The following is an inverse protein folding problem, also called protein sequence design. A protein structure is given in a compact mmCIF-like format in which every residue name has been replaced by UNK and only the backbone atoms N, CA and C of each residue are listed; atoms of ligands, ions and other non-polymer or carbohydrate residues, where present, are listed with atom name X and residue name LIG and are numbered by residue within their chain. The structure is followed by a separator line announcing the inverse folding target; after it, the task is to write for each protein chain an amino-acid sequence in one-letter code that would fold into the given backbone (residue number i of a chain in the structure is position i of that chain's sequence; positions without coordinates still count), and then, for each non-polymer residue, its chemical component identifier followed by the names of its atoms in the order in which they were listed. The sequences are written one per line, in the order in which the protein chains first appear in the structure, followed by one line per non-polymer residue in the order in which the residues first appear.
data_IF_927361214189
#
_entry.id   IF_927361214189
#
_cell.length_a   1.000
_cell.length_b   1.000
_cell.length_c   1.000
_cell.angle_alpha   90.00
_cell.angle_beta   90.00
_cell.angle_gamma   90.00
#
_symmetry.space_group_name_H-M   'P 1'
#
loop_
_entity.id
_entity.type
_entity.pdbx_description
1 polymer ?
#
# COMPACT_ATOMS: atom_id res chain seq x y z
N UNK A 1 13.55 -4.02 16.60
CA UNK A 1 14.36 -3.89 15.96
C UNK A 1 14.10 -4.37 15.19
N UNK A 2 13.73 -4.68 13.89
CA UNK A 2 14.25 -4.77 12.84
C UNK A 2 13.42 -4.11 12.21
N UNK A 3 13.45 -4.54 10.49
CA UNK A 3 12.60 -4.72 9.89
C UNK A 3 11.07 -4.68 9.56
N UNK A 4 10.24 -4.25 9.02
CA UNK A 4 9.08 -4.89 8.58
C UNK A 4 8.42 -4.39 7.17
N UNK A 5 7.90 -5.41 6.46
CA UNK A 5 7.44 -5.53 5.53
C UNK A 5 6.09 -4.85 5.38
N UNK A 6 5.55 -3.86 5.06
CA UNK A 6 3.82 -3.28 4.65
C UNK A 6 3.61 -3.20 3.67
N UNK A 7 2.21 -4.07 3.57
CA UNK A 7 1.91 -4.23 2.28
C UNK A 7 0.44 -4.29 2.23
N UNK A 8 0.16 -2.39 1.51
CA UNK A 8 -1.51 -1.98 1.54
C UNK A 8 -1.94 -1.74 -0.08
N UNK A 9 -3.26 -2.24 0.30
CA UNK A 9 -4.07 -2.45 -0.88
C UNK A 9 -5.14 -1.52 -1.60
N UNK A 10 -4.99 -0.96 -2.17
CA UNK A 10 -6.06 0.06 -2.87
C UNK A 10 -6.57 -0.82 -4.32
N UNK A 11 -7.15 0.18 -5.07
CA UNK A 11 -7.78 0.25 -6.42
C UNK A 11 -6.67 0.97 -7.19
N UNK A 12 -6.86 0.72 -8.91
CA UNK A 12 -5.85 1.66 -9.45
C UNK A 12 -6.50 3.42 -9.86
N UNK A 13 -7.81 2.86 -9.86
CA UNK A 13 -8.62 4.37 -10.08
C UNK A 13 -9.08 4.89 -8.42
N UNK A 14 -8.56 4.42 -7.52
CA UNK A 14 -9.14 5.34 -6.06
C UNK A 14 -8.32 6.39 -5.93
N UNK A 15 -9.22 7.55 -5.93
CA UNK A 15 -8.31 8.87 -5.48
C UNK A 15 -8.68 9.47 -4.49
N UNK A 16 -7.85 9.98 -3.51
CA UNK A 16 -8.24 10.97 -2.47
C UNK A 16 -7.56 12.39 -2.41
N UNK A 17 -8.66 13.49 -2.23
CA UNK A 17 -7.99 14.38 -2.73
C UNK A 17 -7.75 14.81 -4.05
N UNK A 18 -8.05 14.42 -5.21
CA UNK A 18 -7.86 14.54 -6.16
C UNK A 18 -6.75 13.62 -6.91
N UNK A 19 -6.23 12.57 -6.14
CA UNK A 19 -4.78 11.89 -6.50
C UNK A 19 -5.19 10.59 -6.08
N UNK A 20 -4.53 9.91 -6.95
CA UNK A 20 -4.59 8.90 -6.80
C UNK A 20 -3.91 7.79 -5.52
N UNK A 21 -4.38 7.28 -5.08
CA UNK A 21 -4.21 6.60 -3.71
C UNK A 21 -2.59 6.05 -3.59
N UNK A 22 -2.35 5.41 -4.83
CA UNK A 22 -1.09 4.58 -4.61
C UNK A 22 -0.03 5.31 -4.97
N UNK A 23 0.06 6.67 -5.79
CA UNK A 23 0.58 7.56 -5.69
C UNK A 23 0.99 8.29 -4.56
N UNK A 24 -0.17 8.74 -3.69
CA UNK A 24 -0.21 9.41 -2.75
C UNK A 24 0.49 8.55 -1.98
N UNK A 25 0.27 7.50 -1.70
CA UNK A 25 1.52 6.58 -0.44
C UNK A 25 2.74 6.42 -0.77
N UNK A 26 2.95 6.13 -1.97
CA UNK A 26 4.58 6.25 -2.58
C UNK A 26 5.29 7.55 -2.02
N UNK A 27 4.34 9.10 -2.17
CA UNK A 27 4.95 10.07 -1.87
C UNK A 27 5.01 10.39 -0.46
N UNK A 28 4.22 9.88 0.29
CA UNK A 28 3.84 9.99 1.61
C UNK A 28 5.36 8.99 2.26
N UNK A 29 5.09 7.50 1.57
CA UNK A 29 6.36 6.97 2.67
C UNK A 29 7.93 7.76 2.08
N UNK A 30 7.55 8.34 0.63
CA UNK A 30 8.97 8.61 0.48
C UNK A 30 9.63 10.29 1.64
N UNK A 31 8.33 10.74 1.97
CA UNK A 31 8.64 12.20 2.69
C UNK A 31 9.35 11.35 4.32
N UNK A 32 8.19 10.20 4.53
CA UNK A 32 8.75 10.09 5.95
C UNK A 32 9.77 9.36 5.81
N UNK A 33 10.86 8.91 5.09
CA UNK A 33 12.08 8.54 4.74
C UNK A 33 12.46 6.89 4.85
N UNK A 34 11.01 6.43 4.20
CA UNK A 34 10.97 5.20 4.16
C UNK A 34 12.30 5.11 2.71
N UNK A 35 12.99 3.91 2.37
CA UNK A 35 14.09 4.27 1.57
C UNK A 35 13.45 3.81 -0.04
N UNK A 36 12.34 2.47 0.31
CA UNK A 36 11.74 2.52 -1.17
C UNK A 36 10.24 1.89 -0.87
N UNK A 37 9.70 2.16 -2.05
CA UNK A 37 8.54 1.43 -2.06
C UNK A 37 8.51 1.37 -3.41
N UNK A 38 6.99 0.13 -4.02
CA UNK A 38 6.61 0.09 -5.36
C UNK A 38 4.93 -0.04 -5.16
N UNK A 39 5.04 -0.20 -6.46
CA UNK A 39 3.27 -0.22 -6.37
C UNK A 39 3.23 -1.40 -7.65
N UNK A 40 2.23 -2.33 -7.36
CA UNK A 40 1.91 -3.66 -8.51
C UNK A 40 0.52 -3.23 -8.72
N UNK A 41 0.10 -4.01 -9.80
CA UNK A 41 -0.69 -4.09 -10.60
C UNK A 41 -1.56 -4.99 -10.36
N UNK A 42 -2.30 -6.25 -9.82
CA UNK A 42 -2.66 -7.34 -9.96
C UNK A 42 -2.94 -8.19 -11.57
N UNK A 43 -2.99 -8.36 -11.94
CA UNK A 43 -3.61 -9.17 -12.91
C UNK A 43 -5.34 -9.62 -12.84
N UNK A 44 -5.69 -9.72 -11.44
CA UNK A 44 -7.11 -9.79 -11.14
C UNK A 44 -6.88 -10.37 -10.26
N UNK A 45 -8.45 -10.26 -9.61
CA UNK A 45 -8.50 -10.02 -8.05
C UNK A 45 -9.40 -9.79 -7.61
N UNK A 46 -9.94 -10.14 -6.28
CA UNK A 46 -10.76 -9.33 -5.34
C UNK A 46 -10.64 -8.92 -3.87
N UNK A 47 -10.96 -8.28 -3.17
CA UNK A 47 -10.65 -7.64 -2.55
C UNK A 47 -11.47 -7.45 -0.89
N UNK A 48 -10.94 -6.77 0.48
CA UNK A 48 -11.50 -6.60 1.50
C UNK A 48 -12.00 -5.21 1.19
N UNK A 49 -12.72 -4.58 0.82
CA UNK A 49 -13.09 -3.29 0.30
C UNK A 49 -14.64 -2.89 0.76
N UNK A 50 -14.73 -3.83 1.76
CA UNK A 50 -15.73 -3.42 2.57
C UNK A 50 -16.95 -3.05 1.37
N UNK A 51 -17.07 -3.59 0.40
CA UNK A 51 -18.13 -3.47 -0.93
C UNK A 51 -18.32 -4.69 -1.08
N UNK A 52 -19.05 -5.43 -1.32
CA UNK A 52 -19.12 -6.67 -1.47
C UNK A 52 -20.14 -6.75 -2.46
N UNK A 53 -19.54 -6.29 -3.76
CA UNK A 53 -19.74 -5.76 -4.41
C UNK A 53 -19.85 -7.48 -5.39
N UNK A 54 -20.28 -8.08 -5.46
CA UNK A 54 -20.62 -8.85 -5.85
C UNK A 54 -19.62 -9.44 -6.61
N UNK A 55 -19.02 -9.81 -6.72
CA UNK A 55 -18.04 -10.21 -7.78
C UNK A 55 -17.59 -9.83 -8.68
N UNK A 56 -17.72 -9.25 -8.76
CA UNK A 56 -16.95 -8.46 -10.22
C UNK A 56 -15.90 -8.59 -10.18
N UNK A 57 -15.72 -9.19 -11.16
CA UNK A 57 -13.95 -9.12 -11.20
C UNK A 57 -13.29 -7.84 -11.70
N UNK A 58 -12.81 -6.97 -11.15
CA UNK A 58 -12.06 -5.61 -10.86
C UNK A 58 -11.67 -5.47 -12.59
N UNK A 59 -11.10 -6.09 -13.02
CA UNK A 59 -10.37 -6.01 -14.63
C UNK A 59 -11.80 -5.34 -15.69
N UNK A 60 -12.62 -5.73 -15.16
CA UNK A 60 -14.12 -5.27 -16.16
C UNK A 60 -13.92 -3.49 -15.81
N UNK A 61 -13.81 -3.11 -14.96
CA UNK A 61 -14.43 -2.11 -14.88
C UNK A 61 -12.76 -0.63 -14.68
N UNK A 62 -11.61 -1.43 -15.23
CA UNK A 62 -10.44 -0.51 -14.68
C UNK A 62 -9.92 -0.56 -13.91
N UNK A 63 -10.08 -1.00 -12.40
CA UNK A 63 -10.46 -1.07 -11.26
C UNK A 63 -9.50 -2.28 -10.63
N UNK A 64 -8.57 -2.65 -11.14
CA UNK A 64 -7.53 -3.79 -10.89
C UNK A 64 -6.81 -3.26 -9.41
N UNK A 65 -7.14 -4.63 -8.67
CA UNK A 65 -6.01 -3.98 -7.25
C UNK A 65 -4.89 -3.92 -7.35
N UNK A 66 -4.10 -2.45 -6.59
CA UNK A 66 -3.04 -2.31 -6.47
C UNK A 66 -2.46 -2.39 -5.42
N UNK A 67 -1.07 -3.22 -5.29
CA UNK A 67 -0.65 -3.27 -3.85
C UNK A 67 0.44 -2.27 -3.83
N UNK A 68 0.49 -1.79 -2.89
CA UNK A 68 2.23 -0.85 -2.51
C UNK A 68 2.58 -1.47 -1.43
N UNK A 69 4.12 -1.55 -1.69
CA UNK A 69 4.39 -2.29 -0.96
C UNK A 69 5.78 -1.19 -0.14
N UNK A 70 5.93 -1.64 1.18
CA UNK A 70 7.51 -0.83 1.84
C UNK A 70 8.43 -1.61 2.45
N UNK A 71 9.27 -2.10 2.15
CA UNK A 71 10.64 -2.25 3.44
C UNK A 71 11.41 -1.22 4.27
N UNK A 72 10.72 -1.00 5.99
CA UNK A 72 11.47 -0.29 6.38
C UNK A 72 11.78 -0.27 7.81
N UNK A 73 12.20 0.27 8.68
CA UNK A 73 11.92 0.03 10.32
C UNK A 73 10.76 0.45 10.64
N UNK A 74 10.76 -0.33 11.78
CA UNK A 74 9.46 -0.80 12.34
C UNK A 74 8.35 1.01 12.66
N UNK A 75 9.21 1.28 13.20
CA UNK A 75 9.18 2.96 12.76
C UNK A 75 8.52 4.23 12.18
N UNK A 76 8.79 3.60 11.37
CA UNK A 76 8.93 4.18 9.85
C UNK A 76 7.66 3.44 9.26
N UNK A 77 7.37 2.68 9.59
CA UNK A 77 5.94 2.04 8.93
C UNK A 77 4.84 2.53 9.99
N UNK A 78 5.52 2.58 11.83
CA UNK A 78 4.10 3.15 12.28
C UNK A 78 3.61 4.76 11.90
N UNK A 79 4.63 5.11 11.50
CA UNK A 79 4.66 6.78 11.47
C UNK A 79 3.69 6.86 9.70
N UNK A 80 4.08 5.86 8.75
CA UNK A 80 2.58 5.94 7.74
C UNK A 80 1.69 5.46 7.82
N UNK A 81 1.51 3.92 8.78
CA UNK A 81 -0.26 4.07 9.35
C UNK A 81 -0.61 5.11 9.63
N UNK A 82 -0.43 5.52 10.91
CA UNK A 82 -0.33 7.21 11.56
C UNK A 82 -1.13 8.03 10.54
N UNK A 83 -0.42 8.18 9.58
CA UNK A 83 -0.76 9.40 8.51
C UNK A 83 -1.57 8.99 7.69
N UNK A 84 -1.97 7.89 6.94
CA UNK A 84 -3.10 7.36 6.36
C UNK A 84 -4.15 7.12 7.17
N UNK A 85 -4.57 6.90 8.83
CA UNK A 85 -5.43 7.02 9.01
C UNK A 85 -6.03 8.65 9.67
N UNK A 86 -4.86 9.52 9.87
CA UNK A 86 -5.13 11.10 10.02
C UNK A 86 -5.65 11.77 8.89
N UNK A 87 -5.71 10.84 7.44
CA UNK A 87 -5.90 11.34 6.42
C UNK A 87 -7.48 10.70 6.25
N UNK A 88 -7.75 9.75 6.84
CA UNK A 88 -9.43 8.93 6.84
C UNK A 88 -9.19 8.10 5.48
N UNK A 89 -8.03 7.71 5.43
CA UNK A 89 -8.16 6.53 4.63
C UNK A 89 -8.31 5.46 5.25
N UNK A 90 -9.21 4.48 4.76
CA UNK A 90 -9.15 2.94 5.02
C UNK A 90 -8.76 2.16 4.23
N UNK A 91 -7.27 1.53 4.29
CA UNK A 91 -7.36 0.65 3.40
C UNK A 91 -6.90 -0.64 4.24
N UNK A 92 -6.77 -2.01 3.70
CA UNK A 92 -6.50 -2.69 4.04
C UNK A 92 -4.63 -3.47 3.97
N UNK A 93 -4.21 -3.74 5.20
CA UNK A 93 -3.00 -3.84 4.79
C UNK A 93 -2.55 -5.26 5.78
N UNK A 94 -1.36 -5.46 4.94
CA UNK A 94 -0.72 -6.63 5.59
C UNK A 94 1.00 -5.88 6.50
N UNK A 95 1.26 -6.67 7.39
CA UNK A 95 2.48 -6.29 7.79
C UNK A 95 3.11 -7.32 8.65
N UNK A 96 4.19 -7.33 8.04
CA UNK A 96 4.97 -8.54 8.78
C UNK A 96 6.76 -7.98 9.21
N UNK A 97 7.10 -9.28 9.98
CA UNK A 97 8.47 -8.48 10.05
C UNK A 97 9.55 -9.56 8.61
N UNK A 98 10.34 -8.90 8.44
CA UNK A 98 11.42 -8.68 7.35
C UNK A 98 12.77 -8.78 7.76
N UNK A 99 13.44 -9.92 7.06
CA UNK A 99 14.89 -9.41 6.92
C UNK A 99 15.40 -8.23 5.63
N UNK A 100 16.11 -7.31 5.83
CA UNK A 100 16.54 -7.07 4.63
C UNK A 100 18.24 -6.55 4.44
N UNK A 101 18.42 -6.34 3.44
CA UNK A 101 20.08 -6.14 3.51
C UNK A 101 20.52 -6.07 1.36
N UNK A 102 21.37 -5.76 1.80
CA UNK A 102 21.67 -5.96 -0.45
C UNK A 102 22.77 -7.03 -0.36
N UNK A 103 22.80 -7.79 -1.37
CA UNK A 103 23.82 -8.60 -1.69
C UNK A 103 24.97 -7.78 -2.79
N UNK A 104 26.10 -8.58 -1.83
CA UNK A 104 27.32 -8.36 -2.20
C UNK A 104 27.94 -7.37 -1.05
N UNK A 105 27.63 -7.55 -0.48
CA UNK A 105 28.07 -6.36 0.37
C UNK A 105 28.58 -7.39 2.27
#
# INVERSE_FOLDING_TARGET
MGDVMLRLFTEEDHKHKGKLVYEWLLETGRELGIPGGSAFRALAGYGHHGRMHEDTFFELAGKLPVEVMFAARADQVDALLATIAAEGLHLFYIRTPAETGMTGA
#
